data_IF_092119430287
#
_entry.id   IF_092119430287
#
_cell.length_a   1.000
_cell.length_b   1.000
_cell.length_c   1.000
_cell.angle_alpha   90.00
_cell.angle_beta   90.00
_cell.angle_gamma   90.00
#
_symmetry.space_group_name_H-M   'P 1'
#
loop_
_entity.id
_entity.type
_entity.pdbx_description
1 polymer ?
#
# COMPACT_ATOMS: atom_id res chain seq x y z
N UNK A 1 -30.55 -5.29 2.39
CA UNK A 1 -29.51 -6.15 2.17
C UNK A 1 -27.48 -5.90 2.30
N UNK A 2 -27.09 -5.01 2.44
CA UNK A 2 -25.84 -4.72 2.18
C UNK A 2 -25.18 -4.07 3.97
N UNK A 3 -26.58 -3.95 4.56
CA UNK A 3 -26.48 -3.40 5.85
C UNK A 3 -26.04 -5.00 6.85
N UNK A 4 -27.30 -5.83 6.25
CA UNK A 4 -27.97 -7.13 6.92
C UNK A 4 -26.43 -7.81 7.09
N UNK A 5 -25.48 -7.74 5.67
CA UNK A 5 -24.44 -8.67 5.23
C UNK A 5 -23.46 -7.47 6.24
N UNK A 6 -23.80 -6.62 6.31
CA UNK A 6 -22.32 -5.69 7.71
C UNK A 6 -22.33 -6.31 8.61
N UNK A 7 -23.95 -6.41 9.71
CA UNK A 7 -24.25 -6.93 10.38
C UNK A 7 -23.82 -8.19 11.03
N UNK A 8 -23.47 -9.10 9.92
CA UNK A 8 -23.90 -10.73 10.26
C UNK A 8 -22.41 -10.82 10.40
N UNK A 9 -21.84 -9.82 9.43
CA UNK A 9 -20.10 -9.87 10.16
C UNK A 9 -19.17 -9.45 10.94
N UNK A 10 -19.95 -8.47 11.38
CA UNK A 10 -19.54 -7.50 13.25
C UNK A 10 -20.12 -8.86 14.49
N UNK A 11 -20.91 -9.46 13.99
CA UNK A 11 -21.67 -10.65 15.07
C UNK A 11 -21.00 -12.12 15.08
N UNK A 12 -19.90 -12.28 13.78
CA UNK A 12 -19.36 -13.22 13.66
C UNK A 12 -17.70 -13.88 13.93
N UNK A 13 -17.08 -12.14 13.85
CA UNK A 13 -15.62 -12.10 13.69
C UNK A 13 -15.57 -11.00 14.14
N UNK A 14 -14.32 -11.16 15.21
CA UNK A 14 -14.01 -9.79 16.16
C UNK A 14 -12.86 -9.40 15.10
N UNK A 15 -13.41 -8.17 14.67
CA UNK A 15 -12.33 -7.28 13.66
C UNK A 15 -11.42 -5.99 14.19
N UNK A 16 -10.41 -6.45 13.99
CA UNK A 16 -9.44 -5.43 14.59
C UNK A 16 -9.52 -4.23 14.02
N UNK A 17 -9.51 -2.99 14.68
CA UNK A 17 -9.88 -2.02 14.55
C UNK A 17 -8.98 -1.19 12.69
N UNK A 18 -7.38 -1.61 12.82
CA UNK A 18 -6.79 -1.55 12.00
C UNK A 18 -6.78 -2.04 10.86
N UNK A 19 -7.78 -3.19 10.45
CA UNK A 19 -8.00 -3.75 9.32
C UNK A 19 -10.03 -3.52 9.08
N UNK A 20 -10.51 -2.77 9.52
CA UNK A 20 -11.84 -2.57 9.56
C UNK A 20 -12.06 -2.29 8.47
N UNK A 21 -11.64 -0.70 7.82
CA UNK A 21 -11.46 -0.35 6.55
C UNK A 21 -11.87 -1.53 5.59
N UNK A 22 -10.77 -2.01 5.56
CA UNK A 22 -10.06 -3.12 4.28
C UNK A 22 -11.19 -4.43 3.85
N UNK A 23 -11.44 -4.80 5.85
CA UNK A 23 -13.04 -5.46 5.44
C UNK A 23 -14.02 -5.19 5.06
N UNK A 24 -14.77 -3.88 5.29
CA UNK A 24 -15.25 -3.37 4.99
C UNK A 24 -15.51 -2.82 3.72
N UNK A 25 -14.65 -2.45 3.04
CA UNK A 25 -14.01 -1.83 1.74
C UNK A 25 -14.46 -3.76 0.62
N UNK A 26 -13.89 -4.60 1.26
CA UNK A 26 -13.63 -6.05 0.52
C UNK A 26 -14.92 -6.83 0.57
N UNK A 27 -16.15 -6.45 1.87
CA UNK A 27 -17.17 -6.94 1.75
C UNK A 27 -17.76 -5.88 0.05
N UNK A 28 -18.13 -4.61 0.62
CA UNK A 28 -18.59 -3.98 -0.25
C UNK A 28 -18.89 -4.12 -1.73
N UNK A 29 -17.35 -4.44 -2.36
CA UNK A 29 -16.69 -5.10 -3.49
C UNK A 29 -17.29 -6.26 -3.96
N UNK A 30 -17.56 -7.25 -2.87
CA UNK A 30 -17.64 -8.52 -3.56
C UNK A 30 -19.55 -8.51 -3.38
N UNK A 31 -20.14 -7.78 -2.56
CA UNK A 31 -21.25 -7.67 -3.00
C UNK A 31 -21.88 -6.81 -3.98
N UNK A 32 -21.19 -5.56 -4.25
CA UNK A 32 -21.65 -4.83 -5.92
C UNK A 32 -21.17 -6.30 -6.66
N UNK A 33 -20.47 -7.07 -7.12
CA UNK A 33 -19.89 -8.03 -8.06
C UNK A 33 -20.78 -9.62 -7.97
N UNK A 34 -21.48 -9.73 -6.61
CA UNK A 34 -22.56 -10.66 -6.36
C UNK A 34 -23.45 -9.85 -7.18
N UNK A 35 -24.36 -8.78 -6.95
CA UNK A 35 -25.06 -7.91 -7.48
C UNK A 35 -25.41 -8.04 -9.01
N UNK A 36 -23.86 -7.77 -9.49
CA UNK A 36 -23.62 -7.29 -10.97
C UNK A 36 -23.87 -9.32 -12.11
N UNK A 37 -23.71 -10.03 -11.29
CA UNK A 37 -23.26 -11.20 -11.64
C UNK A 37 -25.00 -12.21 -11.79
N UNK A 38 -25.71 -11.64 -10.61
CA UNK A 38 -27.54 -11.96 -10.51
C UNK A 38 -27.78 -10.98 -11.56
N UNK A 39 -27.26 -9.94 -12.03
CA UNK A 39 -28.01 -8.96 -12.43
C UNK A 39 -28.03 -9.52 -14.13
N UNK A 40 -26.49 -9.81 -14.58
CA UNK A 40 -26.20 -10.19 -15.94
C UNK A 40 -26.87 -11.63 -16.04
N UNK A 41 -27.14 -12.70 -15.00
CA UNK A 41 -27.68 -13.91 -15.35
C UNK A 41 -29.07 -14.24 -15.20
N UNK A 42 -29.87 -13.24 -14.53
CA UNK A 42 -31.36 -13.48 -13.95
C UNK A 42 -32.02 -12.47 -14.70
N UNK A 43 -31.49 -11.65 -14.54
CA UNK A 43 -32.31 -9.62 -15.35
C UNK A 43 -32.68 -9.97 -16.45
N UNK A 44 -33.83 -10.59 -17.17
CA UNK A 44 -34.31 -10.42 -18.51
C UNK A 44 -35.06 -9.00 -18.66
N UNK A 45 -34.90 -8.13 -20.04
CA UNK A 45 -35.40 -6.78 -20.00
C UNK A 45 -36.98 -7.02 -20.88
N UNK A 46 -37.01 -8.62 -21.52
CA UNK A 46 -38.23 -8.98 -22.24
C UNK A 46 -39.21 -9.97 -21.65
N UNK A 47 -39.06 -10.10 -20.49
CA UNK A 47 -39.78 -11.09 -19.07
C UNK A 47 -40.08 -10.23 -18.41
N UNK A 48 -41.81 -10.81 -17.94
CA UNK A 48 -42.16 -10.50 -16.66
C UNK A 48 -41.55 -10.47 -15.67
N UNK A 49 -41.88 -9.56 -13.94
CA UNK A 49 -41.35 -9.72 -12.94
C UNK A 49 -41.23 -11.34 -12.50
N UNK A 50 -42.91 -12.06 -12.65
CA UNK A 50 -43.28 -13.18 -12.00
C UNK A 50 -42.40 -14.19 -12.76
N UNK A 51 -42.28 -14.16 -14.00
CA UNK A 51 -40.56 -14.80 -14.76
C UNK A 51 -39.94 -15.41 -14.51
N UNK A 52 -39.35 -14.03 -13.84
CA UNK A 52 -37.87 -13.67 -13.64
C UNK A 52 -38.00 -14.06 -11.84
N UNK A 53 -39.20 -14.17 -11.45
CA UNK A 53 -39.27 -14.72 -10.25
C UNK A 53 -38.88 -16.18 -9.76
N UNK A 54 -39.80 -16.63 -11.04
CA UNK A 54 -39.84 -18.45 -11.09
C UNK A 54 -38.56 -18.68 -11.26
N UNK A 55 -37.59 -17.65 -11.96
CA UNK A 55 -36.27 -18.50 -12.33
C UNK A 55 -34.98 -17.56 -11.68
N UNK A 56 -35.56 -17.39 -10.34
CA UNK A 56 -34.82 -16.86 -9.37
C UNK A 56 -33.17 -17.74 -8.60
N UNK A 57 -32.44 -17.39 -8.45
CA UNK A 57 -31.45 -18.21 -7.70
C UNK A 57 -31.96 -18.72 -6.63
N UNK A 58 -31.83 -20.29 -6.27
CA UNK A 58 -32.10 -20.71 -5.54
C UNK A 58 -31.71 -20.24 -3.81
N UNK A 59 -30.62 -19.67 -3.66
CA UNK A 59 -29.67 -18.76 -2.81
C UNK A 59 -30.74 -17.64 -2.36
N UNK A 60 -30.98 -17.32 -2.88
CA UNK A 60 -31.77 -15.66 -2.41
C UNK A 60 -32.64 -16.26 -2.51
N UNK A 61 -33.63 -15.34 -1.02
CA UNK A 61 -34.96 -15.58 -1.02
C UNK A 61 -35.64 -14.73 -1.86
N UNK A 62 -37.34 -15.04 -2.14
CA UNK A 62 -38.08 -14.38 -3.00
C UNK A 62 -38.14 -12.69 -2.98
N UNK A 63 -38.26 -12.15 -1.28
CA UNK A 63 -38.39 -11.02 -0.97
C UNK A 63 -37.20 -10.10 -1.58
N UNK A 64 -35.89 -10.99 -1.28
CA UNK A 64 -34.71 -10.33 -1.78
C UNK A 64 -34.33 -10.10 -3.19
N UNK A 65 -35.02 -10.94 -3.63
CA UNK A 65 -34.98 -10.77 -5.25
C UNK A 65 -35.74 -9.75 -5.92
N UNK A 66 -36.96 -10.11 -5.33
CA UNK A 66 -38.12 -8.70 -5.78
C UNK A 66 -37.45 -7.26 -5.79
N UNK A 67 -37.08 -6.91 -4.54
CA UNK A 67 -35.80 -6.19 -4.20
C UNK A 67 -35.08 -5.37 -4.96
N UNK A 68 -34.10 -6.56 -5.36
CA UNK A 68 -33.07 -6.49 -6.68
C UNK A 68 -33.88 -5.82 -7.73
N UNK A 69 -34.64 -6.65 -8.25
CA UNK A 69 -35.30 -6.03 -9.33
C UNK A 69 -35.95 -4.53 -9.14
N UNK A 70 -36.80 -3.95 -8.56
CA UNK A 70 -37.24 -2.72 -7.96
C UNK A 70 -36.14 -1.83 -8.11
N UNK A 71 -35.10 -1.82 -7.69
CA UNK A 71 -33.91 -1.77 -7.37
C UNK A 71 -33.11 -1.16 -8.59
N UNK A 72 -32.99 -1.91 -9.79
CA UNK A 72 -32.63 -1.74 -11.02
C UNK A 72 -33.26 -1.21 -11.95
N UNK A 73 -35.13 -1.16 -11.92
CA UNK A 73 -35.85 -0.75 -12.48
C UNK A 73 -36.12 0.98 -12.06
N UNK A 74 -35.52 1.63 -10.96
CA UNK A 74 -35.43 2.67 -10.45
C UNK A 74 -34.90 3.75 -11.51
N UNK A 75 -35.84 4.51 -11.50
CA UNK A 75 -35.38 5.64 -12.40
C UNK A 75 -34.18 6.73 -11.87
N UNK A 76 -33.82 7.14 -10.88
CA UNK A 76 -32.59 7.50 -10.42
C UNK A 76 -31.76 6.50 -10.31
N UNK A 77 -31.64 5.21 -10.18
CA UNK A 77 -30.73 4.26 -10.48
C UNK A 77 -30.20 3.92 -11.84
N UNK A 78 -31.15 4.06 -12.41
CA UNK A 78 -30.47 3.78 -13.90
C UNK A 78 -30.07 5.28 -14.56
N UNK A 79 -30.68 6.38 -14.60
CA UNK A 79 -30.12 7.74 -15.02
C UNK A 79 -28.59 7.43 -13.66
N UNK A 80 -28.07 7.22 -13.02
CA UNK A 80 -26.48 7.26 -12.18
C UNK A 80 -25.71 6.14 -13.10
N UNK A 81 -26.74 5.09 -13.22
CA UNK A 81 -25.80 3.65 -14.06
C UNK A 81 -25.40 4.40 -15.45
N UNK A 82 -26.51 5.23 -16.23
CA UNK A 82 -26.01 5.84 -17.23
C UNK A 82 -24.80 6.78 -17.43
N UNK A 83 -25.12 7.85 -16.70
CA UNK A 83 -24.17 8.50 -16.16
C UNK A 83 -22.52 8.38 -15.95
N UNK A 84 -22.38 7.17 -15.26
CA UNK A 84 -21.36 6.60 -14.68
C UNK A 84 -20.82 5.71 -15.69
N UNK A 85 -21.72 5.16 -17.01
CA UNK A 85 -21.29 4.80 -18.06
C UNK A 85 -20.96 5.50 -18.71
N UNK A 86 -21.19 6.72 -19.14
CA UNK A 86 -20.59 7.40 -20.51
C UNK A 86 -19.12 8.37 -19.07
N UNK A 87 -19.40 8.82 -18.19
CA UNK A 87 -17.97 8.83 -17.31
C UNK A 87 -16.50 7.93 -17.38
N UNK A 88 -17.14 6.80 -17.94
CA UNK A 88 -16.08 5.45 -18.09
C UNK A 88 -15.43 5.50 -19.44
N UNK A 89 -16.65 5.92 -20.37
CA UNK A 89 -16.01 6.49 -21.99
C UNK A 89 -15.47 7.43 -22.23
N UNK A 90 -15.41 8.52 -21.00
CA UNK A 90 -14.86 9.98 -20.97
C UNK A 90 -13.17 9.63 -20.56
N UNK A 91 -13.13 8.16 -20.05
CA UNK A 91 -11.68 7.53 -19.35
C UNK A 91 -10.57 7.68 -20.24
N UNK A 92 -9.55 8.91 -20.54
CA UNK A 92 -8.69 8.76 -21.12
C UNK A 92 -7.06 7.86 -20.24
N UNK A 93 -6.20 7.29 -21.20
CA UNK A 93 -5.16 6.96 -20.56
C UNK A 93 -5.42 5.75 -19.64
N UNK A 94 -6.16 4.91 -20.08
CA UNK A 94 -6.04 3.66 -19.17
C UNK A 94 -5.22 2.88 -18.78
N UNK A 95 -4.72 2.17 -18.15
CA UNK A 95 -3.67 1.56 -17.89
C UNK A 95 -4.07 0.19 -18.51
N UNK A 96 -2.82 -0.61 -19.05
CA UNK A 96 -3.25 -1.64 -19.41
C UNK A 96 -2.70 -2.46 -18.57
N UNK A 97 -1.94 -3.04 -17.76
CA UNK A 97 -1.42 -3.58 -16.86
C UNK A 97 -2.32 -5.08 -16.51
N UNK A 98 -4.13 -5.01 -16.61
CA UNK A 98 -4.66 -6.11 -15.96
C UNK A 98 -4.45 -6.18 -14.36
N UNK A 99 -4.06 -7.21 -14.01
CA UNK A 99 -4.75 -7.57 -12.49
C UNK A 99 -3.15 -7.30 -11.86
N UNK A 100 -2.18 -6.89 -12.67
CA UNK A 100 -1.16 -6.10 -11.81
C UNK A 100 -1.63 -4.46 -11.78
N UNK A 101 -1.17 -4.54 -10.19
CA UNK A 101 -1.33 -3.09 -9.28
C UNK A 101 -0.29 -2.42 -9.52
N UNK A 102 -0.34 -0.88 -9.22
CA UNK A 102 0.83 -0.06 -9.26
C UNK A 102 2.08 -0.24 -8.04
N UNK A 103 1.39 -1.14 -7.20
CA UNK A 103 2.82 -1.22 -6.50
C UNK A 103 3.38 -2.33 -6.80
N UNK A 104 2.78 -3.60 -7.56
CA UNK A 104 4.20 -4.31 -7.86
C UNK A 104 4.73 -3.39 -9.27
N UNK A 105 4.39 -3.06 -9.99
CA UNK A 105 4.93 -2.34 -10.84
C UNK A 105 5.91 -1.39 -10.22
N UNK A 106 5.86 -0.22 -9.37
CA UNK A 106 6.65 0.31 -8.25
C UNK A 106 8.13 -0.75 -7.98
N UNK A 107 7.51 -1.77 -7.41
CA UNK A 107 8.75 -2.44 -6.62
C UNK A 107 9.54 -2.97 -7.92
N UNK A 108 8.78 -3.61 -9.24
CA UNK A 108 9.72 -3.51 -10.09
C UNK A 108 10.49 -3.03 -10.76
N UNK A 109 9.83 -1.79 -10.63
CA UNK A 109 10.92 0.03 -11.32
C UNK A 109 12.39 -0.23 -10.59
N UNK A 110 11.58 0.10 -9.06
CA UNK A 110 12.58 0.20 -8.13
C UNK A 110 14.01 -0.87 -8.35
N UNK A 111 13.65 -1.86 -8.52
CA UNK A 111 14.85 -3.21 -8.65
C UNK A 111 15.54 -2.71 -9.94
N UNK A 112 15.09 -2.12 -11.00
CA UNK A 112 15.89 -1.99 -12.07
C UNK A 112 16.63 -0.56 -12.24
N UNK A 113 16.58 -0.06 -10.48
CA UNK A 113 17.13 1.52 -10.33
C UNK A 113 18.84 0.99 -9.96
N UNK A 114 19.52 1.59 -9.52
CA UNK A 114 21.45 1.41 -9.14
C UNK A 114 20.89 1.46 -7.76
N UNK A 115 20.33 3.04 -7.07
CA UNK A 115 19.77 3.24 -6.26
C UNK A 115 18.45 3.08 -5.46
N UNK A 116 17.68 1.71 -5.51
CA UNK A 116 16.74 1.40 -5.43
C UNK A 116 15.32 2.57 -5.44
N UNK A 117 15.86 3.91 -6.36
CA UNK A 117 14.97 5.19 -6.23
C UNK A 117 13.46 4.90 -6.14
N UNK A 118 13.06 6.01 -5.78
CA UNK A 118 11.63 5.76 -6.15
C UNK A 118 11.08 6.43 -7.53
N UNK A 119 10.10 5.61 -8.39
CA UNK A 119 9.80 5.63 -9.60
C UNK A 119 8.98 7.00 -9.71
N UNK A 120 9.56 7.61 -10.67
CA UNK A 120 8.29 8.68 -10.91
C UNK A 120 7.08 8.83 -11.40
N UNK A 121 6.01 9.64 -11.15
CA UNK A 121 4.88 9.27 -11.91
C UNK A 121 4.81 9.45 -13.21
N UNK A 122 5.81 9.87 -14.03
CA UNK A 122 6.32 9.84 -15.53
C UNK A 122 5.94 8.62 -15.68
N UNK A 123 7.16 7.97 -14.94
CA UNK A 123 7.94 6.63 -15.59
C UNK A 123 6.91 5.45 -14.97
N UNK A 124 5.87 5.73 -13.62
CA UNK A 124 4.98 4.70 -13.66
C UNK A 124 3.47 4.85 -14.31
N UNK A 125 3.61 6.35 -15.20
CA UNK A 125 2.51 6.64 -16.29
C UNK A 125 3.08 5.36 -17.49
N UNK A 126 4.05 5.40 -18.15
CA UNK A 126 4.70 4.98 -19.51
C UNK A 126 4.53 3.44 -18.82
N UNK A 127 5.20 2.91 -17.75
CA UNK A 127 4.97 1.48 -18.13
C UNK A 127 3.90 1.24 -17.92
N UNK A 128 3.05 1.60 -17.41
CA UNK A 128 1.67 0.76 -16.82
C UNK A 128 0.70 0.94 -17.72
N UNK A 129 1.65 1.47 -18.64
CA UNK A 129 0.33 2.14 -20.40
C UNK A 129 1.13 1.56 -21.57
N UNK A 130 2.52 1.21 -21.78
CA UNK A 130 3.27 0.69 -22.59
C UNK A 130 3.22 -1.26 -22.23
N UNK A 131 2.28 -1.63 -22.48
CA UNK A 131 2.45 -3.13 -22.34
C UNK A 131 3.24 -3.39 -23.55
N UNK A 132 3.79 -4.68 -23.54
CA UNK A 132 4.77 -5.13 -24.16
C UNK A 132 3.45 -6.08 -25.49
N UNK A 133 3.80 -5.82 -26.83
CA UNK A 133 2.54 -6.58 -27.56
C UNK A 133 0.93 -6.07 -27.28
N UNK A 134 1.16 -4.73 -27.14
CA UNK A 134 -0.10 -4.48 -27.29
C UNK A 134 0.16 -2.97 -27.93
N UNK A 135 -1.02 -2.07 -28.73
CA UNK A 135 -0.96 -1.15 -29.59
C UNK A 135 -1.68 -0.21 -28.07
N UNK A 136 -0.88 1.16 -27.84
CA UNK A 136 -0.73 2.09 -26.89
C UNK A 136 -1.76 2.96 -27.44
N UNK A 137 -3.30 3.60 -27.00
CA UNK A 137 -3.94 3.97 -27.72
C UNK A 137 -3.46 5.39 -27.94
N UNK A 138 -3.87 6.47 -28.92
CA UNK A 138 -3.52 7.40 -29.62
C UNK A 138 -2.93 8.39 -28.75
N UNK A 139 -4.36 8.67 -28.13
CA UNK A 139 -4.23 10.02 -26.90
C UNK A 139 -3.16 9.67 -26.12
N UNK A 140 -2.77 8.40 -25.58
CA UNK A 140 -1.83 7.84 -24.70
C UNK A 140 -0.39 7.94 -25.08
N UNK A 141 -0.31 7.42 -26.49
CA UNK A 141 1.14 8.08 -27.11
C UNK A 141 1.44 9.40 -26.89
N UNK A 142 0.57 10.30 -27.40
CA UNK A 142 0.41 11.65 -27.81
C UNK A 142 1.12 12.49 -26.00
N UNK A 143 0.28 11.92 -25.22
CA UNK A 143 0.81 12.50 -24.30
C UNK A 143 2.15 11.78 -23.69
N UNK A 144 2.19 10.81 -23.54
CA UNK A 144 3.85 10.06 -23.76
C UNK A 144 4.98 10.60 -24.47
N UNK A 145 4.59 11.02 -25.70
CA UNK A 145 5.59 11.79 -26.32
C UNK A 145 5.58 13.24 -25.81
N UNK A 146 4.83 14.08 -25.31
CA UNK A 146 4.60 15.13 -25.28
C UNK A 146 5.69 15.28 -23.52
N UNK A 147 5.27 14.42 -22.85
CA UNK A 147 6.06 13.76 -21.31
C UNK A 147 7.65 13.39 -21.71
N UNK A 148 7.91 12.67 -22.53
CA UNK A 148 9.02 12.68 -22.78
C UNK A 148 10.33 14.43 -23.12
N UNK A 149 9.19 14.51 -24.22
CA UNK A 149 9.55 15.81 -24.98
C UNK A 149 10.04 17.06 -23.75
N UNK A 150 9.54 17.23 -22.42
CA UNK A 150 9.30 17.89 -21.31
C UNK A 150 10.79 17.81 -20.95
N UNK A 151 10.49 16.26 -20.75
CA UNK A 151 11.86 15.98 -20.27
C UNK A 151 13.36 16.26 -20.51
N UNK A 152 13.08 15.88 -21.30
CA UNK A 152 14.45 16.20 -22.12
C UNK A 152 14.66 17.59 -22.78
N UNK A 153 13.76 18.57 -22.41
CA UNK A 153 13.65 20.17 -22.21
C UNK A 153 14.40 20.36 -20.81
N UNK A 154 14.48 19.36 -19.75
CA UNK A 154 15.16 19.75 -19.12
C UNK A 154 13.82 20.15 -17.36
N UNK A 155 12.60 19.47 -18.20
CA UNK A 155 11.94 19.90 -17.08
C UNK A 155 11.68 18.74 -15.79
N UNK A 156 11.63 19.08 -14.63
CA UNK A 156 11.39 18.27 -13.66
C UNK A 156 10.22 17.37 -14.09
N UNK A 157 10.65 15.53 -13.49
CA UNK A 157 9.49 14.71 -14.50
C UNK A 157 8.48 15.04 -13.24
N UNK A 158 7.69 15.86 -12.09
CA UNK A 158 6.71 15.89 -11.61
C UNK A 158 6.13 17.54 -12.46
N UNK A 159 6.82 18.54 -12.63
CA UNK A 159 5.88 19.55 -13.41
C UNK A 159 5.69 18.98 -14.66
N UNK A 160 6.63 18.30 -15.46
CA UNK A 160 5.95 18.18 -17.31
C UNK A 160 4.56 16.90 -16.43
N UNK A 161 4.27 16.04 -15.63
CA UNK A 161 3.36 15.36 -15.27
C UNK A 161 2.27 16.53 -15.02
N UNK A 162 2.21 17.44 -14.40
CA UNK A 162 1.61 18.29 -14.12
C UNK A 162 1.22 19.47 -15.06
N UNK A 163 1.83 19.92 -16.09
CA UNK A 163 1.45 20.22 -17.16
C UNK A 163 0.86 19.58 -18.08
N UNK A 164 1.50 18.38 -18.61
CA UNK A 164 0.58 17.30 -19.14
C UNK A 164 -1.20 16.89 -18.67
N UNK A 165 -1.17 16.74 -17.22
CA UNK A 165 -2.16 16.20 -16.91
C UNK A 165 -3.17 16.98 -16.02
N UNK A 166 -2.36 18.20 -15.95
CA UNK A 166 -3.04 19.10 -15.30
C UNK A 166 -2.86 18.81 -13.55
N UNK A 167 -3.02 19.64 -12.63
CA UNK A 167 -3.65 19.52 -11.19
C UNK A 167 -4.15 18.05 -10.65
N UNK A 168 -3.45 17.79 -9.57
CA UNK A 168 -4.42 16.28 -8.91
C UNK A 168 -5.20 16.81 -8.29
N UNK A 169 -6.73 15.98 -8.38
CA UNK A 169 -8.07 16.06 -8.00
C UNK A 169 -7.56 15.58 -6.34
N UNK A 170 -8.50 16.13 -5.29
CA UNK A 170 -8.95 16.08 -4.24
C UNK A 170 -9.41 14.65 -4.13
N UNK A 171 -8.33 13.66 -2.91
CA UNK A 171 -8.94 12.57 -2.73
C UNK A 171 -8.47 11.13 -4.08
N UNK A 172 -7.73 11.36 -4.66
CA UNK A 172 -7.05 10.69 -5.69
C UNK A 172 -5.61 11.33 -6.55
N UNK A 173 -4.76 10.14 -6.01
CA UNK A 173 -3.55 11.06 -6.83
C UNK A 173 -3.17 9.68 -7.95
N UNK A 174 -3.27 10.08 -9.01
CA UNK A 174 -2.81 9.21 -10.17
C UNK A 174 -1.53 8.52 -10.06
N UNK A 175 -1.52 7.28 -10.62
CA UNK A 175 -0.45 6.60 -10.76
C UNK A 175 0.33 6.11 -9.29
N UNK A 176 -1.02 6.30 -8.00
CA UNK A 176 -0.33 5.69 -6.51
C UNK A 176 -1.46 4.48 -6.21
N UNK A 177 -2.46 4.02 -6.72
CA UNK A 177 -3.57 3.49 -6.60
C UNK A 177 -5.10 3.64 -5.88
N UNK A 178 -5.82 2.84 -5.31
CA UNK A 178 -6.92 3.79 -4.86
C UNK A 178 -6.79 4.38 -3.52
N UNK A 179 -6.19 3.87 -3.08
CA UNK A 179 -5.68 4.16 -1.47
C UNK A 179 -5.20 5.43 -0.80
N UNK A 180 -4.26 5.78 -2.02
CA UNK A 180 -3.20 7.17 -1.92
C UNK A 180 -3.95 8.20 -1.97
N UNK A 181 -3.79 8.74 -1.27
CA UNK A 181 -4.35 10.77 -1.59
C UNK A 181 -3.22 11.57 -1.05
N UNK A 182 -3.68 12.79 -1.78
CA UNK A 182 -2.79 13.67 -1.43
C UNK A 182 -2.08 14.23 0.01
N UNK A 183 -3.55 14.45 0.52
CA UNK A 183 -3.34 13.95 2.01
C UNK A 183 -2.88 12.74 2.47
N UNK A 184 -2.83 11.77 2.55
CA UNK A 184 -1.97 10.46 2.87
C UNK A 184 -0.39 11.00 2.52
N UNK A 185 -0.41 11.36 1.85
CA UNK A 185 1.49 11.62 1.47
C UNK A 185 2.19 12.75 2.03
N UNK A 186 0.99 13.76 2.12
CA UNK A 186 1.75 14.84 2.68
C UNK A 186 1.99 14.25 4.58
N UNK A 187 1.10 13.68 4.89
CA UNK A 187 1.32 13.01 5.80
C UNK A 187 2.93 12.04 6.57
N UNK A 188 2.83 11.36 5.39
CA UNK A 188 3.63 10.35 5.36
C UNK A 188 5.11 10.79 5.00
N UNK A 189 5.25 12.27 4.50
CA UNK A 189 6.25 12.99 4.16
C UNK A 189 6.69 13.88 5.72
N UNK A 190 5.45 14.58 6.49
CA UNK A 190 5.76 14.98 7.64
C UNK A 190 5.75 14.01 9.13
N UNK A 191 5.76 12.56 8.58
CA UNK A 191 6.25 11.37 9.76
C UNK A 191 7.60 11.50 9.55
N UNK A 192 7.98 11.23 8.32
CA UNK A 192 9.36 10.81 7.66
C UNK A 192 10.23 11.91 8.08
N UNK A 193 9.57 13.48 8.11
CA UNK A 193 10.89 14.50 8.61
C UNK A 193 10.89 14.34 10.07
N UNK A 194 9.82 14.18 10.95
CA UNK A 194 9.78 13.96 11.79
C UNK A 194 10.83 12.85 12.65
N UNK A 195 10.15 11.38 11.97
CA UNK A 195 11.49 10.55 12.24
C UNK A 195 12.96 10.62 12.17
N UNK A 196 13.42 11.69 10.88
CA UNK A 196 14.54 12.08 10.60
C UNK A 196 15.38 12.75 11.95
N UNK A 197 14.43 13.68 12.50
CA UNK A 197 14.26 14.69 13.18
C UNK A 197 14.99 14.12 14.51
N UNK A 198 14.03 13.09 14.45
CA UNK A 198 14.37 11.99 16.31
C UNK A 198 15.79 11.42 15.48
N UNK A 199 15.75 10.87 14.51
CA UNK A 199 16.67 9.99 14.57
C UNK A 199 18.24 11.24 14.71
N UNK A 200 18.16 12.36 13.87
CA UNK A 200 19.18 12.98 14.36
C UNK A 200 19.61 13.22 15.85
N UNK A 201 18.64 13.60 16.89
CA UNK A 201 18.45 13.97 17.80
C UNK A 201 18.69 13.08 18.97
N UNK A 202 18.76 11.64 18.84
CA UNK A 202 19.15 10.47 19.10
C UNK A 202 20.35 10.18 18.72
N UNK A 203 20.90 10.72 17.69
CA UNK A 203 22.33 10.94 17.24
C UNK A 203 23.66 11.88 18.27
N UNK A 204 22.89 12.67 17.99
CA UNK A 204 23.57 14.08 18.96
C UNK A 204 23.62 13.63 20.33
N UNK A 205 22.23 13.10 21.12
CA UNK A 205 23.08 12.80 22.54
C UNK A 205 23.48 11.00 22.73
N UNK A 206 23.53 10.60 22.07
CA UNK A 206 24.87 9.89 22.00
C UNK A 206 26.23 9.76 21.77
N UNK A 207 26.16 11.27 20.93
CA UNK A 207 27.85 11.85 20.69
C UNK A 207 27.83 12.40 22.14
N UNK A 208 26.96 13.13 22.86
CA UNK A 208 27.19 14.12 24.09
C UNK A 208 27.64 12.88 25.76
N UNK A 209 26.79 12.09 25.57
CA UNK A 209 26.97 10.52 25.96
C UNK A 209 28.23 10.34 26.42
N UNK A 210 28.77 9.93 25.07
CA UNK A 210 29.93 9.55 24.42
C UNK A 210 30.86 10.54 25.14
N UNK A 211 31.12 11.75 25.14
CA UNK A 211 31.93 12.71 25.41
C UNK A 211 31.93 12.95 27.28
N UNK A 212 30.57 12.91 27.98
CA UNK A 212 30.43 12.73 28.66
C UNK A 212 31.14 11.51 29.55
N UNK A 213 30.76 10.40 29.04
CA UNK A 213 32.11 9.47 29.69
C UNK A 213 33.04 9.34 29.35
N UNK A 214 34.00 10.21 28.38
CA UNK A 214 35.58 10.24 28.14
C UNK A 214 36.13 11.31 28.79
N UNK A 215 35.26 12.30 29.25
CA UNK A 215 35.69 13.14 30.34
C UNK A 215 35.62 12.47 32.05
N UNK A 216 34.69 11.56 32.52
CA UNK A 216 34.59 11.24 33.58
C UNK A 216 35.74 10.28 33.57
N UNK A 217 35.90 9.61 32.33
CA UNK A 217 37.03 8.34 32.16
C UNK A 217 38.71 9.10 32.29
N UNK A 218 38.70 10.52 31.98
CA UNK A 218 39.60 11.68 31.76
C UNK A 218 40.31 11.75 33.31
N UNK A 219 39.06 12.67 34.23
CA UNK A 219 38.86 12.58 35.50
C UNK A 219 39.36 12.11 36.41
N UNK A 220 38.49 10.56 36.36
CA UNK A 220 38.97 9.49 37.05
C UNK A 220 40.69 8.77 37.17
N UNK A 221 40.96 9.05 35.79
CA UNK A 221 42.49 8.54 35.37
C UNK A 221 43.28 9.51 36.06
N UNK A 222 43.25 10.87 36.00
CA UNK A 222 43.24 12.47 36.55
C UNK A 222 43.67 11.75 38.00
N UNK A 223 43.14 11.59 38.63
CA UNK A 223 42.97 11.29 40.34
C UNK A 223 43.83 10.37 40.19
N UNK A 224 43.69 9.07 39.61
CA UNK A 224 44.26 8.07 40.21
C UNK A 224 46.10 8.24 39.86
N UNK A 225 46.44 9.16 39.15
CA UNK A 225 48.15 9.09 38.92
C UNK A 225 48.60 10.29 39.88
N UNK A 226 47.51 10.91 40.24
CA UNK A 226 47.96 12.46 41.57
C UNK A 226 48.18 11.68 42.73
N UNK A 227 47.31 10.85 43.11
CA UNK A 227 47.41 9.68 43.87
C UNK A 227 48.54 8.70 44.48
N UNK A 228 49.53 8.43 43.67
CA UNK A 228 49.96 7.79 42.88
C UNK A 228 51.56 8.32 41.54
N UNK A 229 52.24 8.77 42.51
CA UNK A 229 53.45 10.05 41.39
C UNK A 229 54.66 8.47 41.07
N UNK A 230 54.40 7.52 41.33
CA UNK A 230 55.25 6.77 40.95
C UNK A 230 55.18 5.86 39.42
N UNK A 231 53.42 5.93 38.88
CA UNK A 231 52.46 5.60 38.01
C UNK A 231 52.87 6.32 36.74
N UNK A 232 53.83 5.74 35.51
CA UNK A 232 54.47 6.49 34.53
C UNK A 232 53.27 5.85 33.76
N UNK A 233 52.53 6.62 32.76
CA UNK A 233 51.22 6.93 32.10
C UNK A 233 52.39 5.99 30.92
N UNK A 234 53.17 5.70 30.48
CA UNK A 234 54.36 5.11 29.24
C UNK A 234 54.01 3.82 29.32
N UNK A 235 53.69 3.20 30.76
CA UNK A 235 53.88 1.77 30.79
C UNK A 235 53.02 1.00 30.67
N UNK A 236 51.70 1.42 30.71
CA UNK A 236 50.06 1.05 30.80
C UNK A 236 49.90 1.04 28.65
N UNK A 237 50.52 0.45 28.08
CA UNK A 237 50.29 -0.12 27.05
C UNK A 237 48.72 -0.61 26.74
N UNK A 238 47.28 0.29 26.29
CA UNK A 238 46.66 0.02 26.21
C UNK A 238 45.41 1.04 26.24
N UNK A 239 45.76 2.22 26.57
CA UNK A 239 44.41 3.23 26.79
C UNK A 239 44.24 4.32 25.70
N UNK A 240 45.09 4.40 24.92
CA UNK A 240 44.71 4.76 23.53
C UNK A 240 43.65 4.24 22.47
N UNK A 241 42.95 4.58 22.31
CA UNK A 241 42.19 4.44 21.01
C UNK A 241 42.32 2.81 20.63
N UNK A 242 41.17 1.79 20.94
CA UNK A 242 40.80 0.85 21.02
C UNK A 242 38.99 1.07 20.74
N UNK A 243 38.84 0.83 19.29
CA UNK A 243 37.87 0.93 19.11
C UNK A 243 36.98 -0.52 19.33
N UNK A 244 36.77 -0.80 20.65
CA UNK A 244 35.87 -1.99 21.75
C UNK A 244 34.73 -2.06 20.37
N UNK A 245 34.60 -3.32 19.39
CA UNK A 245 33.18 -3.19 19.10
C UNK A 245 32.09 -3.94 20.25
N UNK A 246 31.24 -3.26 20.01
CA UNK A 246 30.12 -3.51 21.18
C UNK A 246 29.40 -4.74 21.15
N UNK A 247 29.06 -5.40 22.03
CA UNK A 247 28.71 -6.91 22.09
C UNK A 247 27.30 -6.66 21.78
N UNK A 248 27.40 -7.59 20.28
CA UNK A 248 25.81 -7.96 19.90
C UNK A 248 25.10 -8.81 20.89
N UNK A 249 23.92 -8.02 21.23
CA UNK A 249 22.93 -9.12 22.35
C UNK A 249 23.14 -10.71 21.77
N UNK A 250 23.89 -11.46 22.87
CA UNK A 250 23.56 -12.81 22.98
C UNK A 250 22.48 -13.21 24.31
N UNK A 251 21.30 -12.78 23.82
CA UNK A 251 20.50 -12.97 25.07
C UNK A 251 19.90 -14.91 24.41
N UNK A 252 20.44 -15.59 25.01
CA UNK A 252 20.07 -17.09 24.77
C UNK A 252 18.47 -17.03 25.11
N UNK A 253 17.49 -17.18 24.48
CA UNK A 253 15.99 -18.18 24.81
C UNK A 253 16.63 -19.73 24.36
N UNK A 254 16.44 -20.74 25.32
CA UNK A 254 16.67 -21.67 24.81
C UNK A 254 15.39 -22.60 23.43
N UNK A 255 15.55 -23.00 22.76
CA UNK A 255 14.97 -23.93 21.81
C UNK A 255 15.14 -24.98 23.06
N UNK A 256 13.73 -25.51 23.22
CA UNK A 256 13.28 -26.81 24.05
C UNK A 256 12.70 -27.90 22.41
N UNK A 257 13.89 -28.35 22.10
CA UNK A 257 13.37 -29.51 21.07
C UNK A 257 12.15 -30.70 21.50
N UNK A 258 10.99 -29.99 21.34
CA UNK A 258 9.61 -31.24 21.03
C UNK A 258 9.92 -32.03 19.20
N UNK A 259 9.91 -33.47 19.67
CA UNK A 259 10.24 -34.00 18.60
C UNK A 259 8.20 -34.25 17.67
N UNK A 260 8.79 -34.56 16.57
CA UNK A 260 7.78 -35.16 15.48
C UNK A 260 6.43 -34.49 15.16
N UNK A 261 5.47 -34.17 14.23
CA UNK A 261 5.36 -35.05 13.54
C UNK A 261 5.11 -34.26 12.01
N UNK A 262 5.26 -34.79 11.03
CA UNK A 262 4.67 -33.82 9.21
C UNK A 262 3.32 -33.94 9.14
N UNK A 263 2.62 -33.23 8.69
CA UNK A 263 1.05 -33.60 7.85
C UNK A 263 1.03 -32.50 6.51
N UNK A 264 1.14 -33.52 5.85
CA UNK A 264 0.68 -33.19 4.85
C UNK A 264 -1.22 -32.92 4.43
N UNK A 265 -1.40 -31.78 4.12
CA UNK A 265 -3.16 -31.70 3.59
C UNK A 265 -3.10 -31.71 1.76
N UNK A 266 -3.49 -32.35 1.27
CA UNK A 266 -4.47 -32.88 0.49
C UNK A 266 -5.40 -33.56 0.13
N UNK A 267 -6.44 -32.37 0.04
CA UNK A 267 -8.06 -32.68 -0.75
C UNK A 267 -8.64 -33.95 0.09
N UNK A 268 -9.89 -33.72 0.45
CA UNK A 268 -11.14 -34.40 0.14
C UNK A 268 -12.64 -33.38 1.25
N UNK A 269 -13.40 -33.99 0.16
CA UNK A 269 -15.03 -33.32 0.57
C UNK A 269 -15.53 -35.11 1.82
N UNK A 270 -16.48 -34.23 1.96
CA UNK A 270 -17.49 -35.21 1.54
C UNK A 270 -18.59 -34.69 1.41
N UNK A 271 -19.65 -35.23 0.65
CA UNK A 271 -21.05 -35.61 0.87
C UNK A 271 -21.54 -35.28 2.10
N UNK A 272 -23.46 -34.95 2.22
CA UNK A 272 -24.26 -35.22 2.31
C UNK A 272 -25.08 -34.13 2.31
#
# INVERSE_FOLDING_TARGET
>A
MYICLCVVLQSKFLIPAEGEKRVMSGLRDAWKRHKRNIKKKYLDKNATIDEMLQNRPNEIPEVHFRQLIEYWDDEDVQAMCQLNSENRKKQKWRHQMGPINFARVRVALRATKENNEEPSKSEMFITTRTKKGKEVHTDTQVAISELQNRQSSGETADDAFRVVFGKEQPGRVRCYGRSVTTSSQKKDEEITKLKQKHANEISSLKEEMKEMMREEMRCFFSQLVKNNPGLDFHDIQGCVGSNIPSPVDASSARAMRQKSTTFFWLNSCPEY
#
